data_IF_488152764495
#
_entry.id   IF_488152764495
#
_cell.length_a   1.000
_cell.length_b   1.000
_cell.length_c   1.000
_cell.angle_alpha   90.00
_cell.angle_beta   90.00
_cell.angle_gamma   90.00
#
_symmetry.space_group_name_H-M   'P 1'
#
loop_
_entity.id
_entity.type
_entity.pdbx_description
1 polymer ?
#
# COMPACT_ATOMS: atom_id res chain seq x y z
N UNK A 1 -20.41 12.89 5.67
CA UNK A 1 -18.78 12.71 6.84
C UNK A 1 -18.49 11.12 6.71
N UNK A 2 -18.93 10.71 7.46
CA UNK A 2 -18.58 9.07 7.41
C UNK A 2 -17.60 8.22 6.28
N UNK A 3 -17.73 8.80 5.10
CA UNK A 3 -16.81 8.25 3.92
C UNK A 3 -15.42 8.45 3.89
N UNK A 4 -14.96 10.01 4.20
CA UNK A 4 -13.96 10.49 4.66
C UNK A 4 -13.49 10.22 5.73
N UNK A 5 -13.84 9.87 6.67
CA UNK A 5 -13.52 8.99 8.40
C UNK A 5 -13.20 8.11 7.72
N UNK A 6 -14.14 7.01 6.88
CA UNK A 6 -13.49 5.36 6.97
C UNK A 6 -11.81 5.83 6.15
N UNK A 7 -12.02 5.96 5.03
CA UNK A 7 -11.18 6.42 3.88
C UNK A 7 -9.68 7.54 4.76
N UNK A 8 -10.22 7.83 5.98
CA UNK A 8 -8.49 8.43 6.60
C UNK A 8 -7.93 7.23 7.39
N UNK A 9 -9.59 6.61 8.10
CA UNK A 9 -8.64 5.39 8.96
C UNK A 9 -8.04 4.62 8.48
N UNK A 10 -8.07 4.66 7.23
CA UNK A 10 -7.35 3.04 6.37
C UNK A 10 -6.13 4.12 6.37
N UNK A 11 -6.46 4.56 4.98
CA UNK A 11 -5.43 5.15 4.72
C UNK A 11 -4.11 5.82 5.55
N UNK A 12 -4.15 6.22 6.83
CA UNK A 12 -3.00 6.27 7.99
C UNK A 12 -1.96 4.76 7.96
N UNK A 13 -2.79 3.50 8.50
CA UNK A 13 -2.28 2.35 8.72
C UNK A 13 -1.37 1.87 7.10
N UNK A 14 -1.77 2.26 6.10
CA UNK A 14 -1.67 1.84 4.65
C UNK A 14 0.15 2.60 4.83
N UNK A 15 0.30 4.35 4.82
CA UNK A 15 1.16 4.59 5.00
C UNK A 15 2.15 3.83 5.44
N UNK A 16 1.64 3.84 7.18
CA UNK A 16 2.66 3.20 7.61
C UNK A 16 3.05 2.15 7.66
N UNK A 17 2.77 1.22 7.37
CA UNK A 17 3.31 -0.45 6.72
C UNK A 17 4.34 -0.03 5.56
N UNK A 18 3.70 1.00 4.26
CA UNK A 18 4.13 1.28 3.94
C UNK A 18 5.68 1.80 3.92
N UNK A 19 5.89 3.00 5.12
CA UNK A 19 7.29 3.55 5.48
C UNK A 19 8.10 2.46 6.26
N UNK A 20 7.14 1.66 7.00
CA UNK A 20 7.91 0.56 7.63
C UNK A 20 8.21 -0.62 6.59
N UNK A 21 7.90 -0.94 5.78
CA UNK A 21 8.29 -1.73 4.78
C UNK A 21 9.86 -1.16 3.92
N UNK A 22 9.73 0.83 3.27
CA UNK A 22 10.78 1.38 2.83
C UNK A 22 11.92 1.28 4.02
N UNK A 23 12.00 1.51 5.11
CA UNK A 23 12.57 2.27 6.16
C UNK A 23 13.07 0.60 6.46
N UNK A 24 12.67 -0.21 6.77
CA UNK A 24 13.38 -1.96 7.01
C UNK A 24 14.06 -2.47 5.77
N UNK A 25 13.65 -2.28 4.66
CA UNK A 25 14.27 -2.55 3.73
C UNK A 25 15.64 -1.39 2.95
N UNK A 26 15.70 -0.44 3.39
CA UNK A 26 16.35 0.72 3.05
C UNK A 26 17.39 0.37 3.09
N UNK A 27 18.52 0.36 3.64
CA UNK A 27 19.26 -0.72 3.74
C UNK A 27 20.29 -1.46 3.06
N UNK A 28 19.25 -2.66 3.17
CA UNK A 28 19.43 -3.49 1.70
C UNK A 28 19.06 -2.99 0.44
N UNK A 29 18.16 -2.05 -0.37
CA UNK A 29 17.94 -1.72 -1.22
C UNK A 29 19.55 -0.61 -1.49
N UNK A 30 20.19 0.11 -0.26
CA UNK A 30 21.17 0.70 -1.08
C UNK A 30 22.90 0.45 -0.96
N UNK A 31 22.89 -1.60 -0.91
CA UNK A 31 23.81 -2.14 -0.88
C UNK A 31 24.83 -1.96 -0.15
N UNK A 32 24.21 -1.59 1.31
CA UNK A 32 25.29 -2.29 2.26
C UNK A 32 25.73 -3.76 2.45
N UNK A 33 26.55 -4.33 1.81
CA UNK A 33 26.51 -5.40 2.14
C UNK A 33 27.74 -6.18 0.60
N UNK A 34 28.93 -6.84 0.90
CA UNK A 34 29.64 -7.69 0.21
C UNK A 34 29.22 -8.74 -0.32
N UNK A 35 28.26 -8.68 -1.93
CA UNK A 35 27.57 -9.51 -2.71
C UNK A 35 26.01 -9.36 -2.55
N UNK A 36 25.43 -8.12 -2.09
CA UNK A 36 24.39 -7.59 -1.99
C UNK A 36 23.63 -7.04 -2.93
N UNK A 37 24.31 -7.57 -4.42
CA UNK A 37 23.59 -7.62 -5.96
C UNK A 37 22.36 -8.23 -5.89
N UNK A 38 22.25 -9.61 -5.66
CA UNK A 38 20.88 -10.09 -5.87
C UNK A 38 19.63 -10.03 -4.65
N UNK A 39 20.42 -9.37 -3.42
CA UNK A 39 19.09 -9.23 -2.49
C UNK A 39 18.59 -7.62 -2.65
N UNK A 40 19.41 -7.08 -3.31
CA UNK A 40 19.21 -5.52 -3.75
C UNK A 40 18.21 -5.37 -4.78
N UNK A 41 18.08 -6.57 -5.78
CA UNK A 41 17.15 -6.64 -7.05
C UNK A 41 15.64 -7.05 -6.15
N UNK A 42 15.77 -8.21 -5.38
CA UNK A 42 14.94 -8.47 -4.68
C UNK A 42 14.04 -7.75 -3.67
N UNK A 43 14.66 -6.82 -3.02
CA UNK A 43 14.11 -5.75 -2.09
C UNK A 43 13.12 -4.53 -3.02
N UNK A 44 13.74 -4.05 -3.94
CA UNK A 44 13.28 -3.19 -4.87
C UNK A 44 11.79 -3.85 -5.51
N UNK A 45 11.87 -5.08 -5.77
CA UNK A 45 10.54 -5.71 -6.36
C UNK A 45 9.86 -5.72 -5.47
N UNK A 46 10.05 -6.36 -4.37
CA UNK A 46 9.32 -6.34 -3.31
C UNK A 46 8.29 -4.77 -2.53
N UNK A 47 9.42 -4.08 -2.66
CA UNK A 47 8.99 -2.45 -2.36
C UNK A 47 8.01 -2.04 -3.36
N UNK A 48 8.25 -2.16 -4.97
CA UNK A 48 7.23 -2.23 -5.67
C UNK A 48 5.85 -2.37 -5.97
N UNK A 49 6.10 -3.91 -5.56
CA UNK A 49 5.07 -4.53 -5.38
C UNK A 49 4.20 -4.25 -4.21
N UNK A 50 4.64 -4.10 -3.18
CA UNK A 50 3.91 -3.69 -2.17
C UNK A 50 3.19 -2.58 -2.13
N UNK A 51 3.57 -1.57 -2.68
CA UNK A 51 3.61 -0.05 -2.68
C UNK A 51 2.34 -0.12 -3.91
N UNK A 52 2.74 -0.79 -5.15
CA UNK A 52 1.24 -1.39 -6.14
C UNK A 52 0.30 -1.80 -5.70
N UNK A 53 0.22 -2.94 -4.61
CA UNK A 53 -0.85 -3.25 -4.34
C UNK A 53 -1.46 -2.58 -2.85
N UNK A 54 -0.67 -1.84 -2.46
CA UNK A 54 -1.41 -0.62 -1.63
C UNK A 54 -2.29 0.42 -2.16
N UNK A 55 -1.61 0.22 -3.51
CA UNK A 55 -2.32 1.64 -4.19
C UNK A 55 -3.77 0.98 -4.78
N UNK A 56 -3.73 -0.11 -5.23
CA UNK A 56 -4.55 -1.02 -5.92
C UNK A 56 -5.66 -1.36 -4.71
N UNK A 57 -5.56 -1.38 -3.29
CA UNK A 57 -6.48 -1.93 -2.10
C UNK A 57 -6.84 -0.92 -1.98
N UNK A 58 -6.44 0.41 -1.98
CA UNK A 58 -6.69 1.69 -1.72
C UNK A 58 -7.62 2.20 -2.48
N UNK A 59 -7.37 2.27 -3.68
CA UNK A 59 -8.56 2.56 -4.61
C UNK A 59 -9.80 1.90 -5.07
N UNK A 60 -9.21 0.46 -4.48
CA UNK A 60 -10.49 -0.93 -4.86
C UNK A 60 -11.64 -0.35 -4.12
N UNK A 61 -11.28 -0.39 -2.75
CA UNK A 61 -12.09 -0.19 -1.38
C UNK A 61 -13.22 0.65 -1.59
N UNK A 62 -13.11 1.93 -2.28
CA UNK A 62 -13.59 2.97 -2.13
C UNK A 62 -14.34 3.16 -3.51
N UNK A 63 -13.63 2.44 -4.84
CA UNK A 63 -14.34 2.18 -5.87
C UNK A 63 -15.55 1.21 -6.09
N UNK A 64 -15.16 -0.26 -5.06
CA UNK A 64 -16.37 -1.21 -4.79
C UNK A 64 -17.15 -0.61 -3.60
N UNK A 65 -16.96 0.48 -3.08
CA UNK A 65 -18.12 0.93 -2.25
C UNK A 65 -18.80 2.09 -3.16
N UNK A 66 -18.33 2.75 -3.75
CA UNK A 66 -18.77 3.61 -4.50
C UNK A 66 -19.90 2.73 -5.65
N UNK A 67 -19.67 2.03 -6.13
CA UNK A 67 -20.30 0.57 -7.09
C UNK A 67 -21.68 0.17 -6.09
N UNK A 68 -21.07 -0.38 -5.05
CA UNK A 68 -22.20 -0.87 -4.30
C UNK A 68 -23.11 -0.19 -3.45
N UNK A 69 -22.70 1.27 -3.52
CA UNK A 69 -23.83 2.38 -2.49
C UNK A 69 -24.19 2.81 -3.88
N UNK A 70 -24.32 2.39 -5.16
CA UNK A 70 -25.35 2.28 -6.44
C UNK A 70 -26.32 1.39 -6.40
N UNK A 71 -25.86 0.48 -5.22
CA UNK A 71 -27.12 -0.37 -5.45
C UNK A 71 -28.72 0.64 -4.97
N UNK A 72 -29.62 0.82 -5.40
CA UNK A 72 -30.31 1.65 -4.97
C UNK A 72 -30.91 1.37 -3.71
N UNK A 73 -31.20 2.15 -2.77
CA UNK A 73 -31.66 1.88 -1.74
C UNK A 73 -33.56 1.88 -2.14
N UNK A 74 -33.67 0.73 -2.93
CA UNK A 74 -35.35 0.46 -3.07
C UNK A 74 -35.73 0.01 -1.67
N UNK A 75 -36.17 1.32 -0.87
CA UNK A 75 -37.21 0.97 0.61
C UNK A 75 -36.81 0.85 1.27
#
# INVERSE_FOLDING_TARGET
TAIREAVRVRFRPILLTTLTAVLGMLPTALGWGLGAAPEQGLALVILGGVVWSSVLSTNLIPALYLHWHRAPRAT
#
